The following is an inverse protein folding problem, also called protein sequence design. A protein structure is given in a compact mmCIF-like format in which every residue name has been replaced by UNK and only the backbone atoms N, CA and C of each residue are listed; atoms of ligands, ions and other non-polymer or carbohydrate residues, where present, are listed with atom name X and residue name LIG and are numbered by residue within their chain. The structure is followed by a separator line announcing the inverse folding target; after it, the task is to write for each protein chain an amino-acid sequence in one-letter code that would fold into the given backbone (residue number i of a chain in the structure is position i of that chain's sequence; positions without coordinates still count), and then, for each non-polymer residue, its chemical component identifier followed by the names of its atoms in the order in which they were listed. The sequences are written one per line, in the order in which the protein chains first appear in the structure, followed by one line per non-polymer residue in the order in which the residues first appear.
data_IF_081349052859
#
_entry.id   IF_081349052859
#
_cell.length_a   1.000
_cell.length_b   1.000
_cell.length_c   1.000
_cell.angle_alpha   90.00
_cell.angle_beta   90.00
_cell.angle_gamma   90.00
#
_symmetry.space_group_name_H-M   'P 1'
#
loop_
_entity.id
_entity.type
_entity.pdbx_description
1 polymer ?
#
# COMPACT_ATOMS: atom_id res chain seq x y z
N UNK A 1 -29.74 64.39 12.88
CA UNK A 1 -30.22 63.14 12.54
C UNK A 1 -29.41 62.68 11.50
N UNK A 2 -28.52 63.11 10.30
CA UNK A 2 -28.33 63.16 9.38
C UNK A 2 -26.54 62.48 9.79
N UNK A 3 -25.90 63.16 10.82
CA UNK A 3 -24.56 62.90 11.42
C UNK A 3 -24.68 61.79 12.40
N UNK A 4 -25.78 61.20 12.92
CA UNK A 4 -25.81 60.23 13.74
C UNK A 4 -25.86 58.68 13.11
N UNK A 5 -26.60 58.81 11.98
CA UNK A 5 -26.76 57.93 10.89
C UNK A 5 -25.09 57.75 10.34
N UNK A 6 -24.57 58.46 9.78
CA UNK A 6 -23.33 58.86 9.85
C UNK A 6 -22.15 58.09 10.84
N UNK A 7 -22.44 58.36 12.35
CA UNK A 7 -21.60 57.28 12.94
C UNK A 7 -21.85 56.29 13.17
N UNK A 8 -22.93 55.43 13.13
CA UNK A 8 -23.29 54.46 13.21
C UNK A 8 -22.97 53.38 11.83
N UNK A 9 -23.07 54.20 10.79
CA UNK A 9 -22.82 53.49 9.79
C UNK A 9 -21.01 53.54 9.56
N UNK A 10 -20.57 54.18 10.11
CA UNK A 10 -18.68 54.34 10.42
C UNK A 10 -18.07 53.13 11.44
N UNK A 11 -19.07 52.82 12.49
CA UNK A 11 -18.48 52.27 13.38
C UNK A 11 -19.34 50.68 13.20
N UNK A 12 -20.55 50.36 12.28
CA UNK A 12 -20.71 48.87 11.76
C UNK A 12 -19.36 48.51 10.56
N UNK A 13 -18.85 49.35 10.05
CA UNK A 13 -17.76 49.14 9.08
C UNK A 13 -16.70 48.74 10.02
N UNK A 14 -16.31 49.30 11.22
CA UNK A 14 -15.07 49.23 11.72
C UNK A 14 -15.02 47.57 12.65
N UNK A 15 -16.15 46.78 12.61
CA UNK A 15 -16.05 45.52 12.99
C UNK A 15 -15.90 44.58 12.35
N UNK A 16 -15.55 44.62 10.88
CA UNK A 16 -15.30 43.83 9.84
C UNK A 16 -13.87 43.44 9.33
N UNK A 17 -13.42 44.03 10.30
CA UNK A 17 -12.29 43.69 10.03
C UNK A 17 -10.99 43.05 10.62
N UNK A 18 -11.68 42.13 11.95
CA UNK A 18 -11.08 41.45 13.01
C UNK A 18 -11.16 40.09 12.69
N UNK A 19 -11.63 39.35 11.55
CA UNK A 19 -13.06 38.50 11.61
C UNK A 19 -11.68 37.27 10.08
N UNK A 20 -10.48 37.75 10.03
CA UNK A 20 -10.09 36.34 9.78
C UNK A 20 -8.50 36.53 9.52
N UNK A 21 -7.67 36.81 10.79
CA UNK A 21 -6.61 36.07 10.78
C UNK A 21 -6.45 34.43 9.91
N UNK A 22 -6.10 34.67 8.64
CA UNK A 22 -5.66 33.54 8.16
C UNK A 22 -4.86 32.41 9.26
N UNK A 23 -5.19 31.83 10.06
CA UNK A 23 -4.36 30.67 10.59
C UNK A 23 -4.03 30.04 9.70
N UNK A 24 -3.00 30.58 8.95
CA UNK A 24 -1.81 29.11 8.85
C UNK A 24 -2.05 28.15 9.94
N UNK A 25 -2.87 27.29 9.38
CA UNK A 25 -2.69 25.85 10.07
C UNK A 25 -1.65 25.61 9.26
N UNK A 26 -0.32 25.15 9.52
CA UNK A 26 0.24 24.16 9.40
C UNK A 26 -0.03 23.19 9.76
N UNK A 27 -1.03 22.91 8.12
CA UNK A 27 -1.58 21.24 8.23
C UNK A 27 -0.58 20.61 8.72
N UNK A 28 -1.29 18.95 9.36
CA UNK A 28 0.07 18.16 9.82
C UNK A 28 0.72 18.44 9.20
N UNK A 29 2.09 18.52 9.45
CA UNK A 29 3.72 18.23 8.87
C UNK A 29 3.51 16.65 8.63
N UNK A 30 3.20 16.69 7.44
CA UNK A 30 3.97 15.43 6.40
C UNK A 30 5.23 14.80 7.28
N UNK A 31 4.83 13.72 8.22
CA UNK A 31 6.54 13.35 8.33
C UNK A 31 7.44 13.17 7.31
N UNK A 32 8.38 14.17 7.63
CA UNK A 32 9.61 14.52 6.90
C UNK A 32 10.04 12.98 6.19
N UNK A 33 10.46 12.83 5.04
CA UNK A 33 10.75 11.64 4.85
C UNK A 33 9.92 10.67 5.10
N UNK A 34 9.17 10.14 3.29
CA UNK A 34 7.90 9.44 3.26
C UNK A 34 8.65 8.03 3.52
N UNK A 35 8.30 7.61 4.80
CA UNK A 35 8.75 6.05 5.22
C UNK A 35 8.76 4.99 4.71
N UNK A 36 9.68 4.42 3.84
CA UNK A 36 10.13 3.16 3.29
C UNK A 36 9.64 2.17 3.94
N UNK A 37 8.70 1.86 4.33
CA UNK A 37 8.72 0.45 4.83
C UNK A 37 8.42 -0.95 4.35
N UNK A 38 8.21 -0.57 2.89
CA UNK A 38 8.41 -1.70 2.09
C UNK A 38 9.76 -1.39 1.16
N UNK A 39 11.15 -1.49 1.57
CA UNK A 39 12.16 -1.03 0.77
C UNK A 39 12.15 -2.66 -0.77
N UNK A 40 11.74 -1.99 -1.69
CA UNK A 40 11.83 -2.33 -2.72
C UNK A 40 12.72 -2.63 -4.16
N UNK A 41 13.94 -1.54 -3.66
CA UNK A 41 14.72 -1.08 -5.18
C UNK A 41 15.23 -2.10 -5.59
N UNK A 42 15.35 -1.61 -7.18
CA UNK A 42 15.83 -3.11 -7.79
C UNK A 42 17.46 -3.36 -7.37
N UNK A 43 17.32 -4.80 -7.41
CA UNK A 43 18.57 -5.44 -7.06
C UNK A 43 18.96 -5.62 -5.98
N UNK A 44 18.25 -5.00 -4.69
CA UNK A 44 17.95 -5.15 -3.52
C UNK A 44 17.81 -6.56 -2.96
N UNK A 45 18.22 -6.97 -2.42
CA UNK A 45 18.65 -8.90 -2.08
C UNK A 45 18.44 -8.72 -0.81
N UNK A 46 17.51 -9.81 0.57
CA UNK A 46 17.63 -9.54 2.02
C UNK A 46 17.28 -11.03 2.18
N UNK A 47 18.07 -11.67 3.31
CA UNK A 47 18.67 -12.81 3.02
C UNK A 47 18.44 -13.57 4.81
N UNK A 48 17.37 -14.54 5.01
CA UNK A 48 16.39 -14.32 6.55
C UNK A 48 16.86 -16.13 6.69
N UNK A 49 16.75 -16.03 8.09
CA UNK A 49 16.81 -17.28 8.47
C UNK A 49 14.84 -18.14 8.66
N UNK A 50 14.62 -18.79 8.27
CA UNK A 50 13.40 -19.67 7.96
C UNK A 50 13.22 -20.59 8.78
N UNK A 51 12.16 -20.51 9.81
CA UNK A 51 12.01 -21.84 10.87
C UNK A 51 10.27 -21.58 10.93
N UNK A 52 9.99 -23.12 10.58
CA UNK A 52 8.30 -23.38 10.56
C UNK A 52 7.83 -24.57 11.78
N UNK A 53 6.97 -24.58 12.65
CA UNK A 53 6.68 -25.59 13.33
C UNK A 53 5.39 -25.76 13.09
N UNK A 54 5.15 -27.07 12.64
CA UNK A 54 3.77 -27.51 12.44
C UNK A 54 3.74 -29.19 13.34
N UNK A 55 2.62 -29.74 12.70
CA UNK A 55 2.20 -31.01 13.20
C UNK A 55 3.29 -32.20 12.92
N UNK A 56 3.85 -32.09 12.02
CA UNK A 56 5.10 -32.61 11.37
C UNK A 56 6.47 -32.20 12.31
N UNK A 57 6.64 -31.10 12.87
CA UNK A 57 7.37 -31.04 13.85
C UNK A 57 8.48 -29.05 13.33
N UNK A 58 9.70 -29.06 13.45
CA UNK A 58 9.97 -28.23 12.89
C UNK A 58 11.51 -27.98 11.98
N UNK A 59 10.77 -27.33 10.51
CA UNK A 59 11.52 -26.92 9.86
C UNK A 59 12.47 -25.76 9.78
N UNK A 60 13.66 -26.17 9.61
CA UNK A 60 14.48 -24.40 9.19
C UNK A 60 15.02 -25.01 8.08
N UNK A 61 15.44 -22.98 7.53
CA UNK A 61 15.94 -22.91 5.95
C UNK A 61 16.53 -21.25 6.31
N UNK A 62 16.59 -21.19 4.42
CA UNK A 62 17.36 -19.77 4.08
C UNK A 62 16.46 -19.43 3.47
N UNK A 63 15.49 -18.13 3.55
CA UNK A 63 15.15 -17.58 2.75
C UNK A 63 15.56 -16.29 1.81
N UNK A 64 15.32 -16.32 0.87
CA UNK A 64 16.27 -14.81 -0.05
C UNK A 64 15.13 -14.54 -0.65
N UNK A 65 15.20 -13.18 -0.68
CA UNK A 65 13.95 -12.30 -1.33
C UNK A 65 14.78 -10.86 -2.30
N UNK A 66 14.88 -11.02 -3.56
CA UNK A 66 15.55 -10.72 -4.43
C UNK A 66 14.51 -9.66 -5.53
N UNK A 67 14.68 -8.16 -5.71
CA UNK A 67 13.85 -7.46 -6.58
C UNK A 67 14.07 -7.11 -8.12
N UNK A 68 13.50 -7.62 -8.53
CA UNK A 68 14.23 -7.57 -10.08
C UNK A 68 13.15 -7.37 -11.75
N UNK A 69 12.97 -6.08 -11.55
CA UNK A 69 12.94 -5.56 -12.85
C UNK A 69 11.22 -5.33 -12.57
N UNK A 70 10.84 -4.79 -13.75
CA UNK A 70 8.89 -4.84 -13.93
C UNK A 70 8.01 -5.69 -14.75
N UNK A 71 6.65 -6.06 -14.33
CA UNK A 71 6.19 -7.21 -15.90
C UNK A 71 4.90 -5.94 -16.07
N UNK A 72 4.23 -6.00 -17.31
CA UNK A 72 3.09 -5.62 -17.22
C UNK A 72 1.97 -6.09 -17.29
N UNK A 73 1.17 -6.52 -16.91
CA UNK A 73 -0.12 -7.41 -16.65
C UNK A 73 -1.66 -6.53 -16.83
N UNK A 74 -2.47 -6.84 -17.83
CA UNK A 74 -3.53 -6.40 -17.76
C UNK A 74 -3.50 -4.96 -18.23
N UNK A 75 -2.36 -4.26 -18.57
CA UNK A 75 -1.96 -2.55 -18.31
C UNK A 75 -1.49 -2.30 -17.57
N UNK A 76 -1.26 -2.63 -15.97
CA UNK A 76 -0.95 -2.53 -15.08
C UNK A 76 0.79 -2.44 -14.81
N UNK A 77 1.42 -1.61 -14.51
CA UNK A 77 2.84 -2.52 -14.26
C UNK A 77 3.29 -2.99 -12.97
N UNK A 78 3.91 -3.68 -12.58
CA UNK A 78 4.09 -4.94 -11.06
C UNK A 78 5.64 -4.77 -11.18
N UNK A 79 6.45 -4.48 -10.04
CA UNK A 79 7.77 -4.93 -9.72
C UNK A 79 7.94 -6.46 -9.79
N UNK A 80 8.89 -6.81 -9.98
CA UNK A 80 8.80 -8.24 -9.64
C UNK A 80 9.74 -8.48 -8.40
N UNK A 81 9.09 -9.41 -7.43
CA UNK A 81 9.42 -10.32 -6.41
C UNK A 81 10.22 -11.53 -6.49
N UNK A 82 11.56 -12.18 -6.60
CA UNK A 82 12.05 -13.51 -6.38
C UNK A 82 12.17 -14.07 -5.45
N UNK A 83 11.51 -14.98 -4.80
CA UNK A 83 11.67 -15.47 -3.29
C UNK A 83 12.55 -17.27 -3.68
N UNK A 84 13.40 -17.04 -3.04
CA UNK A 84 14.14 -18.68 -3.05
C UNK A 84 14.30 -19.01 -1.41
N UNK A 85 13.60 -20.40 -0.70
CA UNK A 85 13.34 -20.88 0.28
C UNK A 85 14.14 -22.01 0.18
N UNK A 86 15.57 -22.26 0.37
CA UNK A 86 16.40 -23.68 1.37
C UNK A 86 16.34 -23.80 2.05
N UNK A 87 15.58 -25.12 2.19
CA UNK A 87 15.50 -26.32 2.94
C UNK A 87 16.16 -27.61 2.71
N UNK A 88 16.73 -28.03 3.31
CA UNK A 88 17.95 -29.12 3.48
C UNK A 88 18.88 -29.36 2.06
N UNK A 89 19.24 -28.06 1.61
CA UNK A 89 19.94 -27.82 0.64
C UNK A 89 18.97 -28.25 -1.32
N UNK A 90 17.71 -28.20 -0.95
CA UNK A 90 16.79 -27.98 -1.75
C UNK A 90 16.00 -26.82 -1.71
N UNK A 91 16.85 -25.90 -3.28
CA UNK A 91 15.88 -24.60 -3.48
C UNK A 91 14.63 -24.47 -3.69
N UNK A 92 13.90 -23.81 -3.18
CA UNK A 92 12.28 -23.63 -4.26
C UNK A 92 12.48 -21.63 -4.34
N UNK A 93 11.80 -22.15 -5.52
CA UNK A 93 11.99 -20.72 -6.05
C UNK A 93 10.95 -20.40 -6.70
N UNK A 94 10.27 -18.72 -6.40
CA UNK A 94 8.73 -18.54 -6.89
C UNK A 94 8.80 -17.18 -6.87
N UNK A 95 7.74 -16.30 -7.89
CA UNK A 95 7.86 -14.70 -8.08
C UNK A 95 6.51 -14.88 -7.77
N UNK A 96 6.66 -13.52 -7.29
CA UNK A 96 5.10 -12.71 -6.99
C UNK A 96 5.37 -10.93 -7.64
N UNK A 97 4.22 -10.84 -8.10
CA UNK A 97 4.29 -9.20 -8.44
C UNK A 97 3.74 -8.50 -7.61
N UNK A 98 4.00 -7.28 -7.33
CA UNK A 98 3.65 -6.08 -6.56
C UNK A 98 3.53 -4.85 -6.88
N UNK A 99 2.68 -4.10 -6.70
CA UNK A 99 2.42 -2.40 -7.13
C UNK A 99 2.55 -1.58 -5.71
N UNK A 100 3.43 -0.46 -5.85
CA UNK A 100 3.12 0.14 -4.02
C UNK A 100 2.38 1.52 -4.60
N UNK A 101 1.50 1.78 -4.18
CA UNK A 101 1.01 3.28 -4.43
C UNK A 101 1.27 4.27 -2.92
N UNK A 102 0.93 5.29 -2.63
CA UNK A 102 0.77 6.81 -1.80
C UNK A 102 -0.10 5.63 -0.72
N UNK A 103 -1.47 4.51 -1.07
CA UNK A 103 -2.06 3.93 0.28
C UNK A 103 -1.56 2.79 0.27
N UNK A 104 -0.70 2.21 -0.59
CA UNK A 104 -0.16 0.80 0.14
C UNK A 104 0.60 -0.07 -1.17
N UNK A 105 0.92 -1.70 -0.42
CA UNK A 105 1.16 -2.52 -1.44
C UNK A 105 0.64 -3.45 -1.50
N UNK A 106 0.20 -3.75 -2.97
CA UNK A 106 -0.60 -4.61 -3.92
C UNK A 106 -0.42 -5.75 -4.28
N UNK A 107 -0.46 -7.10 -4.04
CA UNK A 107 0.39 -8.62 -4.92
C UNK A 107 -0.82 -8.61 -5.80
N UNK A 108 -0.39 -9.11 -7.04
CA UNK A 108 -1.24 -9.63 -8.35
C UNK A 108 -1.38 -11.16 -7.77
N UNK A 109 -2.39 -11.41 -7.84
CA UNK A 109 -2.81 -12.97 -7.47
C UNK A 109 -3.46 -13.26 -8.60
N UNK A 110 -2.57 -14.36 -9.70
CA UNK A 110 -3.49 -15.34 -10.65
C UNK A 110 -4.64 -15.96 -10.11
N UNK A 111 -5.47 -15.38 -10.39
CA UNK A 111 -6.95 -16.42 -10.08
C UNK A 111 -7.77 -16.83 -11.44
N UNK A 112 -7.23 -17.30 -12.27
CA UNK A 112 -7.43 -18.30 -13.60
C UNK A 112 -6.75 -19.83 -12.71
N UNK A 113 -8.22 -20.08 -13.14
CA UNK A 113 -8.39 -21.77 -12.62
C UNK A 113 -8.74 -22.17 -11.29
N UNK A 114 -8.48 -21.01 -10.29
CA UNK A 114 -9.68 -20.91 -9.35
C UNK A 114 -11.03 -21.00 -9.02
N UNK A 115 -12.22 -20.61 -9.98
CA UNK A 115 -13.33 -21.34 -10.61
C UNK A 115 -13.31 -22.89 -10.61
N UNK A 116 -12.31 -23.34 -11.36
CA UNK A 116 -12.02 -25.11 -11.43
C UNK A 116 -11.65 -25.84 -9.88
N UNK A 117 -11.67 -24.88 -9.41
CA UNK A 117 -11.06 -25.99 -7.82
C UNK A 117 -11.82 -25.52 -7.24
N UNK A 118 -13.35 -25.30 -7.55
CA UNK A 118 -14.92 -24.87 -6.78
C UNK A 118 -15.72 -26.17 -7.63
N UNK A 119 -15.91 -27.25 -6.89
CA UNK A 119 -16.52 -28.56 -7.11
C UNK A 119 -18.15 -27.86 -6.88
N UNK A 120 -18.14 -27.22 -6.62
CA UNK A 120 -19.72 -26.61 -6.05
C UNK A 120 -20.02 -25.26 -6.15
N UNK A 121 -20.68 -24.93 -7.94
CA UNK A 121 -21.59 -24.27 -8.96
C UNK A 121 -21.64 -22.96 -7.25
N UNK A 122 -22.25 -23.27 -6.40
CA UNK A 122 -23.20 -22.32 -5.90
C UNK A 122 -22.09 -21.19 -4.65
N UNK A 123 -20.93 -21.46 -4.62
CA UNK A 123 -20.16 -20.83 -3.99
C UNK A 123 -19.11 -19.61 -4.66
N UNK A 124 -19.02 -20.19 -6.38
CA UNK A 124 -18.63 -19.31 -7.01
C UNK A 124 -19.50 -17.38 -7.09
N UNK A 125 -21.12 -17.85 -6.34
CA UNK A 125 -21.48 -16.30 -6.77
C UNK A 125 -21.25 -15.55 -5.60
N UNK A 126 -20.29 -16.08 -4.63
CA UNK A 126 -20.32 -15.38 -3.53
C UNK A 126 -18.30 -15.05 -3.79
N UNK A 127 -17.88 -14.60 -5.02
CA UNK A 127 -16.49 -14.47 -4.97
C UNK A 127 -16.56 -13.22 -6.45
N UNK A 128 -16.76 -11.97 -5.40
CA UNK A 128 -16.74 -10.77 -6.28
C UNK A 128 -15.44 -10.75 -7.99
N UNK A 129 -15.11 -11.13 -7.31
CA UNK A 129 -13.66 -11.08 -8.57
C UNK A 129 -13.18 -12.20 -9.49
N UNK A 130 -14.09 -12.76 -9.49
CA UNK A 130 -14.14 -14.09 -10.51
C UNK A 130 -15.58 -13.95 -11.85
N UNK A 131 -15.06 -13.01 -12.50
CA UNK A 131 -15.61 -12.51 -13.84
C UNK A 131 -15.03 -11.58 -14.94
#
# INVERSE_FOLDING_TARGET
MKKIILLSLAAALSFGYLGCKKSESEGPTSPGTTENYFPNSEGTNYKYSYSRTDSSGQVNGTRTTYYKGSITIKGTSYKVQIDSLVISSSPQVDSSYFRTTSAGTYFFIDTTGFAASITDSSLILLIPYVT
#
